data_IF_911735147284
#
_entry.id   IF_911735147284
#
_cell.length_a   1.000
_cell.length_b   1.000
_cell.length_c   1.000
_cell.angle_alpha   90.00
_cell.angle_beta   90.00
_cell.angle_gamma   90.00
#
_symmetry.space_group_name_H-M   'P 1'
#
loop_
_entity.id
_entity.type
_entity.pdbx_description
1 polymer ?
#
# COMPACT_ATOMS: atom_id res chain seq x y z
N UNK A 1 -5.55 11.98 -4.43
CA UNK A 1 -6.60 12.73 -3.54
C UNK A 1 -6.16 13.73 -2.99
N UNK A 2 -7.29 14.45 -2.44
CA UNK A 2 -7.11 15.46 -1.95
C UNK A 2 -7.98 15.36 -0.29
N UNK A 3 -7.21 15.16 0.68
CA UNK A 3 -7.42 14.92 2.25
C UNK A 3 -7.31 16.42 2.91
N UNK A 4 -8.23 17.36 3.62
CA UNK A 4 -8.15 18.65 4.28
C UNK A 4 -7.41 19.37 3.45
N UNK A 5 -7.79 19.50 2.24
CA UNK A 5 -6.56 20.48 1.75
C UNK A 5 -5.66 20.06 0.72
N UNK A 6 -5.14 19.09 1.09
CA UNK A 6 -3.50 18.63 1.07
C UNK A 6 -3.52 17.48 0.03
N UNK A 7 -2.92 17.85 -1.42
CA UNK A 7 -2.80 16.22 -2.43
C UNK A 7 -2.14 15.26 -1.88
N UNK A 8 -2.74 13.93 -2.09
CA UNK A 8 -1.86 12.90 -1.33
C UNK A 8 -1.58 12.11 -2.96
N UNK A 9 -0.52 11.45 -3.09
CA UNK A 9 -0.49 10.40 -3.93
C UNK A 9 -1.35 8.67 -3.07
N UNK A 10 -2.12 8.69 -3.56
CA UNK A 10 -2.63 7.07 -3.44
C UNK A 10 -2.08 5.87 -4.17
N UNK A 11 -1.67 4.87 -3.25
CA UNK A 11 -1.37 3.36 -3.72
C UNK A 11 -2.13 2.68 -3.30
N UNK A 12 -2.71 1.55 -3.95
CA UNK A 12 -3.42 0.97 -3.27
C UNK A 12 -2.86 -0.75 -3.91
N UNK A 13 -3.07 -1.52 -3.17
CA UNK A 13 -2.87 -2.90 -3.10
C UNK A 13 -3.83 -3.50 -3.42
N UNK A 14 -4.40 -4.35 -4.54
CA UNK A 14 -5.26 -4.95 -5.11
C UNK A 14 -5.03 -7.02 -5.51
N UNK A 15 -6.00 -7.58 -4.94
CA UNK A 15 -5.93 -9.03 -5.24
C UNK A 15 -6.07 -9.09 -7.15
N UNK A 16 -5.87 -10.07 -7.39
CA UNK A 16 -6.46 -10.63 -8.55
C UNK A 16 -8.53 -10.67 -9.28
N UNK A 17 -8.51 -10.20 -8.64
CA UNK A 17 -9.94 -9.88 -8.76
C UNK A 17 -10.29 -8.73 -7.96
N UNK A 18 -9.50 -7.50 -7.81
CA UNK A 18 -9.69 -6.26 -8.03
C UNK A 18 -10.03 -5.93 -6.61
N UNK A 19 -10.37 -7.22 -5.96
CA UNK A 19 -10.51 -6.17 -4.02
C UNK A 19 -9.22 -5.46 -3.68
N UNK A 20 -9.69 -4.02 -2.88
CA UNK A 20 -8.76 -3.84 -2.32
C UNK A 20 -8.19 -4.02 -0.79
N UNK A 21 -7.41 -4.33 -0.97
CA UNK A 21 -6.20 -5.00 -0.06
C UNK A 21 -6.38 -4.45 1.48
N UNK A 22 -5.24 -3.38 0.55
CA UNK A 22 -4.49 -2.00 1.24
C UNK A 22 -4.14 -1.21 0.23
N UNK A 23 -3.76 0.06 1.28
CA UNK A 23 -3.56 1.99 0.49
C UNK A 23 -2.87 2.54 1.75
N UNK A 24 -2.01 2.90 0.67
CA UNK A 24 -1.07 4.16 1.32
C UNK A 24 -0.93 5.20 0.71
N UNK A 25 -0.91 6.23 1.68
CA UNK A 25 -1.09 7.48 1.28
C UNK A 25 0.62 8.40 1.27
N UNK A 26 0.81 9.32 0.40
CA UNK A 26 2.07 9.81 0.54
C UNK A 26 1.87 11.50 -0.38
N UNK A 27 2.24 12.11 0.51
CA UNK A 27 2.39 13.62 0.42
C UNK A 27 3.33 13.73 -0.81
N UNK A 28 4.34 13.22 -1.23
CA UNK A 28 5.68 12.98 -1.78
C UNK A 28 5.74 11.95 -2.93
N UNK A 29 5.98 11.99 -4.21
CA UNK A 29 6.41 10.71 -5.14
C UNK A 29 7.76 9.99 -4.99
N UNK A 30 7.66 8.97 -4.41
CA UNK A 30 9.16 8.54 -4.06
C UNK A 30 8.94 6.88 -4.19
N UNK A 31 9.98 6.21 -4.77
CA UNK A 31 10.16 4.99 -5.76
C UNK A 31 10.63 4.28 -4.17
N UNK A 32 11.28 4.68 -3.77
CA UNK A 32 11.65 4.20 -2.15
C UNK A 32 10.78 4.08 -1.01
N UNK A 33 9.97 5.14 -0.80
CA UNK A 33 9.12 5.10 0.20
C UNK A 33 8.08 3.90 -0.27
N UNK A 34 7.50 4.13 -1.79
CA UNK A 34 6.24 3.21 -2.38
C UNK A 34 7.27 1.46 -2.18
N UNK A 35 8.44 0.99 -2.39
CA UNK A 35 9.18 -0.27 -2.21
C UNK A 35 8.72 -0.29 -0.66
N UNK A 36 9.33 0.58 0.43
CA UNK A 36 9.46 0.16 1.64
C UNK A 36 7.62 -0.10 2.65
N UNK A 37 6.73 0.19 1.50
CA UNK A 37 4.81 0.10 1.79
C UNK A 37 5.10 -1.47 1.31
N UNK A 38 5.14 -1.29 0.42
CA UNK A 38 5.58 -3.14 -0.86
C UNK A 38 6.01 -4.20 0.31
N UNK A 39 7.10 -3.89 1.02
CA UNK A 39 7.98 -4.66 1.84
C UNK A 39 7.14 -4.48 3.57
N UNK A 40 7.14 -3.84 3.79
CA UNK A 40 6.07 -4.08 4.94
C UNK A 40 4.84 -4.96 4.71
N UNK A 41 4.36 -4.42 4.11
CA UNK A 41 2.77 -5.32 3.12
C UNK A 41 3.06 -7.17 3.00
N UNK A 42 4.17 -6.92 2.16
CA UNK A 42 4.74 -8.65 1.79
C UNK A 42 5.54 -9.02 3.02
N UNK A 43 6.04 -8.76 4.00
CA UNK A 43 6.60 -8.91 5.43
C UNK A 43 5.15 -9.47 6.69
N UNK A 44 3.94 -8.45 6.68
CA UNK A 44 3.05 -8.47 7.10
C UNK A 44 2.21 -9.82 7.09
N UNK A 45 1.75 -9.76 5.56
CA UNK A 45 0.83 -10.80 4.89
C UNK A 45 1.51 -12.51 4.13
N UNK A 46 3.07 -12.24 4.11
CA UNK A 46 3.98 -13.52 4.50
C UNK A 46 3.78 -14.41 4.76
N UNK A 47 3.74 -13.86 6.65
CA UNK A 47 3.78 -14.52 7.72
C UNK A 47 2.21 -15.31 7.98
N UNK A 48 1.28 -14.38 7.51
CA UNK A 48 -0.49 -14.73 7.89
C UNK A 48 -0.73 -16.00 6.51
N UNK A 49 0.24 -15.90 5.54
CA UNK A 49 -0.59 -16.81 4.32
C UNK A 49 0.72 -18.67 4.80
N UNK A 50 1.71 -18.58 5.62
CA UNK A 50 1.92 -19.99 6.38
C UNK A 50 1.73 -20.87 7.13
N UNK A 51 0.30 -19.62 7.60
CA UNK A 51 -1.00 -20.60 8.90
C UNK A 51 -2.17 -21.47 8.28
N UNK A 52 -2.41 -21.49 6.93
CA UNK A 52 -3.38 -21.59 6.04
C UNK A 52 -3.03 -23.25 5.44
#
# INVERSE_FOLDING_TARGET
MKINGVWYFLYRAVDKHSSIIDFYLSETRGESITMAFFDKFIGLYSLSVKGL
#
